data_IF_989349290427
#
_entry.id   IF_989349290427
#
_cell.length_a   1.000
_cell.length_b   1.000
_cell.length_c   1.000
_cell.angle_alpha   90.00
_cell.angle_beta   90.00
_cell.angle_gamma   90.00
#
_symmetry.space_group_name_H-M   'P 1'
#
loop_
_entity.id
_entity.type
_entity.pdbx_description
1 polymer ?
#
# COMPACT_ATOMS: atom_id res chain seq x y z
N UNK A 1 -4.92 9.75 -37.23
CA UNK A 1 -4.67 10.02 -35.64
C UNK A 1 -5.95 8.78 -35.36
N UNK A 2 -5.62 7.53 -35.09
CA UNK A 2 -6.30 6.72 -34.68
C UNK A 2 -6.79 6.88 -33.06
N UNK A 3 -7.86 6.39 -32.73
CA UNK A 3 -8.37 6.77 -31.31
C UNK A 3 -8.39 5.71 -30.62
N UNK A 4 -7.43 5.30 -29.71
CA UNK A 4 -7.00 4.96 -28.43
C UNK A 4 -8.32 4.45 -27.60
N UNK A 5 -8.88 2.99 -28.01
CA UNK A 5 -10.09 2.95 -27.03
C UNK A 5 -9.38 2.22 -25.75
N UNK A 6 -8.80 3.12 -24.67
CA UNK A 6 -8.18 2.70 -23.53
C UNK A 6 -9.66 2.67 -22.80
N UNK A 7 -9.63 1.37 -21.64
CA UNK A 7 -10.80 1.05 -21.12
C UNK A 7 -11.68 1.68 -20.59
N UNK A 8 -12.89 1.35 -21.32
CA UNK A 8 -14.09 2.37 -20.95
C UNK A 8 -14.53 2.15 -19.86
N UNK A 9 -14.81 2.94 -18.91
CA UNK A 9 -15.15 3.20 -17.20
C UNK A 9 -13.92 3.73 -16.83
N UNK A 10 -12.66 3.10 -16.77
CA UNK A 10 -11.22 3.32 -16.28
C UNK A 10 -10.26 4.19 -15.78
N UNK A 11 -10.21 4.09 -14.50
CA UNK A 11 -9.25 5.19 -14.07
C UNK A 11 -7.85 5.19 -15.18
N UNK A 12 -7.77 6.23 -15.80
CA UNK A 12 -6.52 6.28 -16.34
C UNK A 12 -5.79 6.77 -15.79
N UNK A 13 -5.37 7.55 -14.72
CA UNK A 13 -3.98 8.11 -14.02
C UNK A 13 -2.99 7.51 -13.72
N UNK A 14 -3.36 5.92 -13.29
CA UNK A 14 -2.45 5.20 -12.76
C UNK A 14 -1.51 4.74 -14.46
N UNK A 15 -1.86 4.49 -15.93
CA UNK A 15 -0.82 4.66 -16.98
C UNK A 15 -0.03 5.99 -16.91
N UNK A 16 0.17 6.70 -16.57
CA UNK A 16 0.33 8.13 -16.93
C UNK A 16 2.72 7.12 -16.45
N UNK A 17 2.36 6.71 -15.52
CA UNK A 17 3.93 6.17 -15.32
C UNK A 17 4.52 5.34 -16.11
N UNK A 18 3.75 5.30 -16.94
CA UNK A 18 4.42 4.84 -18.07
C UNK A 18 4.94 5.25 -19.25
N UNK A 19 4.32 6.64 -19.21
CA UNK A 19 4.67 8.03 -20.15
C UNK A 19 5.83 8.81 -19.25
N UNK A 20 5.97 8.79 -18.33
CA UNK A 20 7.30 9.30 -17.57
C UNK A 20 8.42 9.71 -18.27
N UNK A 21 9.03 8.53 -18.95
CA UNK A 21 9.97 8.90 -20.00
C UNK A 21 9.94 10.32 -21.29
N UNK A 22 8.97 10.06 -21.35
CA UNK A 22 8.33 11.07 -22.45
C UNK A 22 7.97 12.18 -21.93
N UNK A 23 7.04 12.46 -20.28
CA UNK A 23 7.05 13.54 -19.97
C UNK A 23 8.16 14.55 -19.71
N UNK A 24 9.05 13.83 -19.22
CA UNK A 24 10.81 13.93 -18.55
C UNK A 24 11.77 13.65 -19.65
N UNK A 25 11.54 14.51 -20.68
CA UNK A 25 12.80 14.42 -21.62
C UNK A 25 13.87 14.68 -21.22
N UNK A 26 14.20 16.04 -20.27
CA UNK A 26 15.89 16.42 -19.63
C UNK A 26 16.26 15.46 -18.92
N UNK A 27 15.44 14.77 -17.43
CA UNK A 27 15.82 14.01 -16.71
C UNK A 27 16.33 12.59 -17.04
N UNK A 28 17.46 12.39 -16.72
CA UNK A 28 17.98 10.88 -16.53
C UNK A 28 17.52 10.01 -15.12
N UNK A 29 16.64 10.91 -14.14
CA UNK A 29 16.33 9.55 -13.38
C UNK A 29 15.22 10.34 -12.80
N UNK A 30 14.26 9.25 -12.73
CA UNK A 30 13.13 9.95 -11.38
C UNK A 30 12.45 8.96 -10.85
N UNK A 31 11.92 8.93 -9.44
CA UNK A 31 11.35 8.44 -8.33
C UNK A 31 10.13 9.02 -8.71
N UNK A 32 9.17 7.96 -8.97
CA UNK A 32 7.88 7.81 -8.71
C UNK A 32 7.13 7.07 -7.22
N UNK A 33 6.59 7.88 -6.68
CA UNK A 33 5.33 7.39 -5.87
C UNK A 33 4.32 7.52 -5.95
N UNK A 34 3.38 6.24 -5.63
CA UNK A 34 1.92 6.18 -5.14
C UNK A 34 1.75 7.60 -4.56
N UNK A 35 0.30 8.19 -4.86
CA UNK A 35 -0.03 9.35 -3.62
C UNK A 35 -0.69 9.00 -2.19
N UNK A 36 -0.71 7.26 -2.18
CA UNK A 36 -1.11 6.43 -1.15
C UNK A 36 0.26 6.09 -0.17
N UNK A 37 0.90 7.04 -0.25
CA UNK A 37 2.40 6.61 0.57
C UNK A 37 2.92 7.92 1.63
N UNK A 38 3.48 7.66 2.69
CA UNK A 38 4.27 8.70 3.48
C UNK A 38 5.26 8.53 3.42
N UNK A 39 6.52 10.16 2.83
CA UNK A 39 7.84 9.76 3.17
C UNK A 39 8.14 9.90 4.94
N UNK A 40 8.89 8.96 5.85
CA UNK A 40 9.28 9.31 6.78
C UNK A 40 10.98 9.95 7.06
N UNK A 41 11.97 9.71 5.93
CA UNK A 41 13.11 9.94 5.89
C UNK A 41 13.28 10.86 4.56
N UNK A 42 14.73 10.95 4.31
CA UNK A 42 15.59 11.31 3.29
C UNK A 42 15.75 10.37 2.16
N UNK A 43 15.31 10.83 0.98
CA UNK A 43 15.00 10.18 -0.05
C UNK A 43 16.63 10.31 -0.95
N UNK A 44 17.69 11.76 -0.66
CA UNK A 44 18.28 11.80 -1.70
C UNK A 44 19.13 10.96 -2.02
N UNK A 45 19.45 9.88 -1.16
CA UNK A 45 20.40 8.38 -1.17
C UNK A 45 19.93 8.32 -2.82
N UNK A 46 18.42 7.86 -2.72
CA UNK A 46 17.87 7.43 -3.99
C UNK A 46 18.72 7.84 -5.54
N UNK A 47 18.92 9.32 -5.77
CA UNK A 47 19.35 9.88 -6.76
C UNK A 47 20.42 10.01 -6.93
N UNK A 48 21.47 9.01 -5.80
CA UNK A 48 22.78 8.83 -6.04
C UNK A 48 23.41 7.80 -6.31
N UNK A 49 22.48 6.88 -6.69
CA UNK A 49 22.41 5.61 -6.70
C UNK A 49 22.89 4.88 -7.94
N UNK A 50 24.16 4.08 -8.33
CA UNK A 50 24.51 3.42 -9.45
C UNK A 50 23.59 2.56 -10.14
N UNK A 51 22.62 2.68 -10.78
CA UNK A 51 21.46 1.63 -11.47
C UNK A 51 22.01 0.77 -12.01
N UNK A 52 23.48 0.44 -12.14
CA UNK A 52 24.06 -0.50 -13.22
C UNK A 52 23.57 -0.77 -14.43
N UNK A 53 23.23 -0.01 -14.74
CA UNK A 53 22.44 -0.15 -16.20
C UNK A 53 21.21 -0.92 -16.14
N UNK A 54 20.35 -1.38 -15.14
CA UNK A 54 19.07 -1.80 -14.73
C UNK A 54 18.19 -0.22 -15.32
N UNK A 55 17.04 -1.09 -15.67
CA UNK A 55 16.13 0.29 -16.26
C UNK A 55 15.25 1.09 -14.47
N UNK A 56 15.00 0.08 -13.84
CA UNK A 56 14.41 0.27 -12.79
C UNK A 56 14.98 -0.56 -11.30
N UNK A 57 14.91 0.72 -10.49
CA UNK A 57 15.14 0.00 -9.25
C UNK A 57 13.78 -0.10 -8.56
N UNK A 58 13.56 -1.77 -7.66
CA UNK A 58 12.66 -1.54 -7.32
C UNK A 58 12.69 -2.25 -5.79
N UNK A 59 11.48 -2.21 -4.99
CA UNK A 59 12.05 -2.59 -3.79
C UNK A 59 11.49 -4.22 -4.05
N UNK A 60 12.36 -4.83 -3.50
CA UNK A 60 12.63 -6.53 -3.11
C UNK A 60 11.12 -6.98 -2.46
N UNK A 61 10.44 -7.79 -2.99
CA UNK A 61 9.07 -8.18 -1.87
C UNK A 61 9.84 -9.30 -1.42
N UNK A 62 9.01 -9.81 -0.25
CA UNK A 62 9.01 -11.12 0.20
C UNK A 62 7.89 -11.80 -0.31
N UNK A 63 7.71 -13.70 0.01
CA UNK A 63 7.15 -14.87 -0.26
C UNK A 63 5.40 -14.42 0.18
N UNK A 64 4.76 -14.85 -0.94
CA UNK A 64 4.35 -15.01 -2.53
C UNK A 64 4.97 -14.49 -3.20
N UNK A 65 5.26 -12.97 -3.36
CA UNK A 65 5.62 -12.28 -4.09
C UNK A 65 6.63 -11.73 -4.78
N UNK A 66 8.12 -12.29 -4.73
CA UNK A 66 8.95 -12.26 -4.95
C UNK A 66 9.44 -12.07 -6.55
N UNK A 67 8.49 -12.51 -7.26
CA UNK A 67 8.88 -12.68 -8.76
C UNK A 67 8.03 -11.30 -8.97
N UNK A 68 7.26 -10.68 -8.54
CA UNK A 68 6.58 -9.55 -8.85
C UNK A 68 7.30 -8.28 -8.07
N UNK A 69 7.22 -6.97 -8.91
CA UNK A 69 7.56 -5.30 -7.61
C UNK A 69 6.37 -5.21 -8.10
N UNK A 70 6.12 -4.19 -6.99
CA UNK A 70 5.20 -3.15 -6.85
C UNK A 70 5.08 -2.01 -7.53
N UNK A 71 4.21 -1.30 -8.46
CA UNK A 71 4.56 0.15 -9.13
C UNK A 71 4.47 1.05 -8.41
N UNK A 72 4.07 1.05 -7.08
CA UNK A 72 3.79 2.03 -6.22
C UNK A 72 4.96 2.91 -5.89
N UNK A 73 6.29 2.18 -5.92
CA UNK A 73 7.59 3.17 -5.95
C UNK A 73 8.68 2.49 -6.67
N UNK A 74 8.83 3.34 -7.92
CA UNK A 74 10.00 3.20 -8.94
C UNK A 74 10.57 4.66 -9.33
N UNK A 75 11.96 3.44 -8.90
CA UNK A 75 13.00 4.82 -9.18
C UNK A 75 13.75 4.57 -11.32
N UNK A 76 13.31 5.09 -12.30
CA UNK A 76 13.25 5.10 -13.32
C UNK A 76 14.78 5.56 -13.19
N UNK A 77 15.51 4.81 -14.33
CA UNK A 77 16.20 4.86 -15.20
C UNK A 77 16.04 5.39 -16.68
N UNK A 78 15.52 7.14 -16.66
CA UNK A 78 14.89 7.23 -17.62
C UNK A 78 15.79 7.15 -19.35
N UNK A 79 17.28 7.18 -19.14
CA UNK A 79 17.94 6.95 -20.46
C UNK A 79 17.84 5.65 -20.99
N UNK A 80 18.12 4.37 -20.30
CA UNK A 80 17.92 3.03 -20.20
C UNK A 80 16.76 3.00 -21.09
N UNK A 81 15.88 3.43 -19.81
CA UNK A 81 14.05 3.51 -20.48
C UNK A 81 13.63 3.46 -22.09
N UNK A 82 14.83 4.86 -22.50
CA UNK A 82 14.43 5.58 -23.91
C UNK A 82 15.39 5.01 -24.57
N UNK A 83 16.53 4.30 -24.41
CA UNK A 83 17.33 3.73 -25.76
C UNK A 83 16.68 2.23 -25.81
N UNK A 84 16.06 1.60 -24.73
CA UNK A 84 15.26 0.10 -24.95
C UNK A 84 13.54 0.12 -25.56
N UNK A 85 13.19 1.32 -25.10
CA UNK A 85 11.75 1.78 -26.02
C UNK A 85 10.80 0.92 -25.21
N UNK A 86 11.36 1.24 -23.92
CA UNK A 86 10.11 0.16 -22.89
C UNK A 86 8.92 0.73 -22.64
N UNK A 87 8.29 2.09 -23.13
CA UNK A 87 7.21 2.79 -22.88
C UNK A 87 6.50 2.40 -23.96
N UNK A 88 6.97 2.13 -25.08
CA UNK A 88 6.10 1.46 -26.13
C UNK A 88 5.97 0.14 -25.81
N UNK A 89 6.81 -0.74 -25.56
CA UNK A 89 6.64 -2.61 -25.08
C UNK A 89 5.70 -2.36 -24.26
N UNK A 90 5.90 -1.69 -22.95
CA UNK A 90 4.05 -1.66 -21.87
C UNK A 90 3.24 -1.34 -22.73
N UNK A 91 3.27 -0.26 -23.58
CA UNK A 91 1.40 0.22 -24.48
C UNK A 91 1.29 -0.81 -25.04
N UNK A 92 1.90 -1.42 -26.12
CA UNK A 92 1.89 -2.83 -26.71
C UNK A 92 1.25 -3.94 -25.84
N UNK A 93 1.90 -4.45 -24.70
CA UNK A 93 1.22 -5.37 -23.48
C UNK A 93 0.14 -5.04 -23.17
N UNK A 94 -0.39 -3.76 -23.13
CA UNK A 94 -1.57 -3.41 -22.55
C UNK A 94 -2.36 -3.49 -23.66
N UNK A 95 -2.53 -3.08 -25.19
CA UNK A 95 -3.32 -3.26 -26.66
C UNK A 95 -3.27 -4.74 -25.89
N UNK A 96 -2.70 -5.51 -26.20
CA UNK A 96 -2.49 -7.21 -26.26
C UNK A 96 -3.69 -7.71 -25.29
N UNK A 97 -3.42 -7.12 -24.02
CA UNK A 97 -4.12 -7.95 -22.86
C UNK A 97 -4.52 -6.67 -21.86
N UNK A 98 -6.15 -6.39 -22.65
CA UNK A 98 -6.85 -5.08 -22.27
C UNK A 98 -7.24 -5.48 -20.58
N UNK A 99 -7.35 -6.48 -20.49
CA UNK A 99 -7.45 -6.44 -18.61
C UNK A 99 -6.68 -6.65 -18.08
N UNK A 100 -4.91 -6.31 -18.05
CA UNK A 100 -3.85 -5.99 -17.98
C UNK A 100 -3.90 -4.32 -16.89
N UNK A 101 -3.25 -4.02 -16.57
CA UNK A 101 -3.08 -2.46 -15.76
C UNK A 101 -1.41 -2.56 -15.70
N UNK A 102 -1.25 -1.09 -15.21
CA UNK A 102 0.21 -0.49 -15.53
C UNK A 102 0.92 -1.37 -15.01
N UNK A 103 0.44 -2.00 -13.64
CA UNK A 103 1.69 -3.33 -12.74
C UNK A 103 1.68 -4.15 -13.74
N UNK A 104 1.01 -4.78 -14.10
CA UNK A 104 1.32 -5.93 -14.69
C UNK A 104 1.83 -6.18 -16.20
N UNK A 105 1.74 -4.59 -17.06
CA UNK A 105 2.54 -4.25 -17.95
C UNK A 105 3.86 -4.29 -17.77
N UNK A 106 4.54 -3.55 -16.65
CA UNK A 106 5.69 -3.26 -16.20
C UNK A 106 5.96 -4.71 -16.16
N UNK A 107 5.39 -5.51 -14.81
CA UNK A 107 6.02 -7.02 -14.98
C UNK A 107 6.32 -7.69 -16.28
N UNK A 108 5.41 -7.79 -16.62
CA UNK A 108 5.46 -8.51 -18.21
C UNK A 108 6.52 -8.19 -18.73
N UNK A 109 6.80 -6.72 -18.92
CA UNK A 109 8.16 -6.25 -20.11
C UNK A 109 9.17 -6.37 -19.58
N UNK A 110 9.39 -5.83 -18.10
CA UNK A 110 10.83 -5.89 -17.34
C UNK A 110 10.59 -7.03 -16.21
N UNK A 111 10.88 -8.19 -16.39
CA UNK A 111 10.81 -9.21 -15.40
C UNK A 111 11.65 -9.15 -14.02
N UNK A 112 11.16 -8.68 -12.93
CA UNK A 112 11.82 -8.82 -11.47
C UNK A 112 12.91 -9.05 -11.03
N UNK A 113 13.64 -10.25 -11.67
CA UNK A 113 14.90 -10.47 -11.97
C UNK A 113 15.98 -9.23 -12.71
N UNK A 114 15.81 -8.29 -13.16
CA UNK A 114 15.97 -7.32 -14.64
C UNK A 114 15.78 -5.77 -13.71
N UNK A 115 15.77 -6.03 -12.54
CA UNK A 115 15.66 -4.19 -11.86
C UNK A 115 16.73 -4.55 -10.82
N UNK A 116 17.21 -3.56 -10.15
CA UNK A 116 18.31 -3.12 -9.21
C UNK A 116 16.95 -3.22 -8.09
N UNK A 117 17.56 -4.02 -7.24
CA UNK A 117 17.02 -3.90 -6.12
C UNK A 117 17.25 -3.61 -4.69
N UNK A 118 16.41 -2.95 -4.05
CA UNK A 118 16.32 -1.73 -3.21
C UNK A 118 15.76 -2.28 -1.76
N UNK A 119 16.21 -2.09 -0.60
CA UNK A 119 15.77 -2.38 0.48
C UNK A 119 14.24 -2.10 0.89
N UNK A 120 13.52 -2.83 1.34
CA UNK A 120 12.16 -2.80 1.77
C UNK A 120 12.17 -1.55 2.39
N UNK A 121 12.85 -0.81 2.83
CA UNK A 121 12.84 0.68 3.47
C UNK A 121 12.02 1.17 2.55
N UNK A 122 12.19 1.31 1.56
CA UNK A 122 11.72 2.30 0.68
C UNK A 122 10.28 1.97 0.14
N UNK A 123 10.02 0.87 0.37
CA UNK A 123 8.20 0.40 -0.20
C UNK A 123 7.36 -0.31 1.01
N UNK A 124 7.49 0.12 2.29
CA UNK A 124 6.95 -1.15 3.39
C UNK A 124 5.37 -1.21 2.95
N UNK A 125 5.04 -1.74 2.75
CA UNK A 125 3.61 -2.36 1.92
C UNK A 125 2.55 -2.46 3.74
N UNK A 126 2.32 -1.68 3.71
CA UNK A 126 1.20 -1.99 4.54
C UNK A 126 -0.50 -2.36 4.17
N UNK A 127 -0.44 -3.75 4.66
CA UNK A 127 -1.56 -4.64 3.88
C UNK A 127 -2.29 -5.80 5.36
N UNK A 128 -2.95 -5.45 6.07
CA UNK A 128 -3.84 -6.21 7.50
C UNK A 128 -4.25 -7.71 6.69
N UNK A 129 -3.79 -8.13 5.49
CA UNK A 129 -4.66 -9.42 5.32
C UNK A 129 -3.64 -10.36 5.05
N UNK A 130 -2.03 -10.02 4.72
CA UNK A 130 -1.47 -10.57 4.00
C UNK A 130 0.49 -10.23 4.77
N UNK A 131 -0.37 -9.04 5.52
CA UNK A 131 1.50 -8.32 6.45
C UNK A 131 1.40 -10.02 7.73
N UNK A 132 2.68 -10.26 7.61
CA UNK A 132 2.77 -11.13 8.81
C UNK A 132 2.63 -10.70 9.92
N UNK A 133 2.54 -11.46 10.77
CA UNK A 133 2.16 -11.22 12.23
C UNK A 133 3.27 -10.67 13.30
N UNK A 134 4.17 -10.17 12.44
CA UNK A 134 5.13 -9.52 12.96
C UNK A 134 4.62 -8.44 14.31
N UNK A 135 5.82 -9.02 15.66
CA UNK A 135 5.28 -8.19 16.66
C UNK A 135 6.00 -6.82 16.51
N UNK A 136 5.68 -6.08 15.45
CA UNK A 136 6.04 -4.54 15.56
C UNK A 136 5.27 -3.55 16.00
N UNK A 137 4.18 -4.24 17.26
CA UNK A 137 3.26 -3.74 18.09
C UNK A 137 4.18 -3.34 19.49
N UNK A 138 4.96 -4.60 19.88
CA UNK A 138 5.68 -3.70 21.45
C UNK A 138 6.33 -2.31 20.83
N UNK A 139 6.44 -1.73 22.08
CA UNK A 139 6.79 -0.41 22.06
C UNK A 139 8.49 0.32 21.31
N UNK A 140 9.02 -1.03 21.82
CA UNK A 140 9.93 -0.92 21.26
C UNK A 140 10.41 -1.51 19.35
N UNK A 141 9.55 -2.29 18.93
CA UNK A 141 9.10 -2.53 17.42
C UNK A 141 9.22 -1.86 16.85
N UNK A 142 8.04 -0.67 16.85
CA UNK A 142 7.23 0.14 16.60
C UNK A 142 8.73 1.50 15.98
N UNK A 143 9.49 1.52 17.83
CA UNK A 143 10.23 2.68 17.28
C UNK A 143 11.87 2.31 16.32
N UNK A 144 11.94 0.75 16.36
CA UNK A 144 13.02 0.03 15.43
C UNK A 144 12.67 0.29 14.07
N UNK A 145 11.36 -0.06 13.90
CA UNK A 145 10.73 0.65 12.89
C UNK A 145 10.88 1.77 12.25
N UNK A 146 10.38 2.99 12.94
CA UNK A 146 10.24 4.17 12.28
C UNK A 146 11.68 4.51 12.44
N UNK A 147 12.68 3.96 12.93
CA UNK A 147 14.06 4.62 12.86
C UNK A 147 14.21 4.19 11.49
N UNK A 148 13.97 2.79 10.81
CA UNK A 148 15.05 2.60 9.82
C UNK A 148 13.81 2.50 8.60
N UNK A 149 12.49 2.71 8.83
CA UNK A 149 11.74 2.84 7.16
C UNK A 149 12.08 4.26 6.77
N UNK A 150 12.07 4.40 5.53
CA UNK A 150 12.07 5.48 4.51
C UNK A 150 10.46 5.65 3.91
N UNK A 151 9.86 4.86 3.52
CA UNK A 151 8.29 5.26 3.01
C UNK A 151 7.29 3.78 3.33
N UNK A 152 6.23 4.61 3.72
CA UNK A 152 5.07 3.57 3.86
C UNK A 152 4.36 3.65 2.89
N UNK A 153 3.85 2.70 2.49
CA UNK A 153 2.81 2.82 1.24
C UNK A 153 1.39 1.90 1.81
N UNK A 154 0.77 2.65 1.71
CA UNK A 154 -0.94 2.10 2.66
C UNK A 154 -1.49 1.79 1.98
N UNK A 155 -1.55 0.54 1.49
CA UNK A 155 -1.99 -0.13 0.02
C UNK A 155 -3.26 -0.56 0.82
N UNK A 156 -3.34 -1.10 2.32
CA UNK A 156 -4.70 -1.52 2.74
C UNK A 156 -4.31 -1.80 3.92
N UNK A 157 -4.92 -1.41 5.17
CA UNK A 157 -5.97 0.33 5.06
C UNK A 157 -5.72 1.00 4.36
N UNK A 158 -6.70 2.39 3.98
CA UNK A 158 -6.15 3.91 3.72
C UNK A 158 -6.49 4.39 5.12
N UNK A 159 -5.19 5.12 5.68
CA UNK A 159 -5.48 6.10 7.15
C UNK A 159 -6.43 6.88 7.42
N UNK A 160 -6.89 7.27 5.78
CA UNK A 160 -8.58 8.26 6.30
C UNK A 160 -9.79 8.03 5.49
N UNK A 161 -9.62 6.09 5.88
CA UNK A 161 -10.67 5.73 6.15
C UNK A 161 -11.52 4.80 7.02
N UNK A 162 -12.45 4.73 7.92
CA UNK A 162 -12.93 4.17 9.20
C UNK A 162 -12.50 2.54 8.97
N UNK A 163 -11.25 2.47 10.22
CA UNK A 163 -10.89 0.96 10.07
C UNK A 163 -11.36 0.32 10.58
N UNK A 164 -13.11 0.48 10.23
CA UNK A 164 -14.22 -0.53 10.88
C UNK A 164 -14.19 -1.53 9.37
N UNK A 165 -14.00 -0.99 8.42
CA UNK A 165 -14.20 -1.80 7.04
C UNK A 165 -12.49 -2.64 6.88
N UNK A 166 -12.24 -2.79 7.94
CA UNK A 166 -10.66 -3.70 7.72
C UNK A 166 -11.15 -4.34 9.02
N UNK A 167 -11.73 -4.26 9.93
CA UNK A 167 -11.74 -5.17 11.20
C UNK A 167 -11.96 -6.78 10.88
N UNK A 168 -13.16 -7.09 10.51
CA UNK A 168 -13.15 -8.31 10.33
C UNK A 168 -12.52 -9.36 9.14
N UNK A 169 -12.13 -8.20 8.26
CA UNK A 169 -11.62 -8.58 7.00
C UNK A 169 -10.06 -8.89 7.61
N UNK A 170 -9.17 -8.35 8.48
CA UNK A 170 -8.03 -8.16 8.97
C UNK A 170 -8.10 -9.69 9.71
N UNK A 171 -9.24 -10.23 10.70
CA UNK A 171 -9.52 -10.52 11.53
C UNK A 171 -9.17 -10.23 13.19
N UNK A 172 -9.11 -8.95 12.55
CA UNK A 172 -9.16 -7.74 14.26
C UNK A 172 -7.68 -7.52 13.95
N UNK A 173 -6.85 -8.44 13.46
CA UNK A 173 -5.35 -7.48 13.68
C UNK A 173 -5.40 -6.05 13.25
N UNK A 174 -6.30 -5.31 12.22
CA UNK A 174 -6.20 -4.15 12.06
C UNK A 174 -5.82 -2.84 13.45
N UNK A 175 -6.21 -3.33 14.61
CA UNK A 175 -6.07 -2.44 15.62
C UNK A 175 -4.81 -2.57 16.02
N UNK A 176 -3.92 -3.72 15.62
CA UNK A 176 -2.28 -3.52 15.77
C UNK A 176 -1.58 -2.73 15.04
N UNK A 177 -1.75 -2.56 13.51
CA UNK A 177 -1.40 -1.03 12.91
C UNK A 177 -1.72 0.49 13.43
N UNK A 178 -2.06 0.35 14.52
CA UNK A 178 -2.60 1.71 14.81
C UNK A 178 -1.80 2.82 14.73
N UNK A 179 -0.34 2.60 15.40
CA UNK A 179 0.71 3.35 15.64
C UNK A 179 1.13 3.73 14.43
N UNK A 180 0.96 2.63 12.95
CA UNK A 180 1.93 3.11 12.13
C UNK A 180 0.69 3.96 10.81
N UNK A 181 -0.44 3.68 11.20
CA UNK A 181 -1.68 4.55 10.94
C UNK A 181 -1.73 5.94 11.37
N UNK A 182 -1.54 6.11 12.44
CA UNK A 182 -1.25 7.41 13.40
C UNK A 182 0.27 8.12 12.52
N UNK A 183 1.18 7.46 12.57
CA UNK A 183 2.56 8.89 11.51
C UNK A 183 1.53 9.01 9.83
N UNK A 184 0.98 8.48 9.65
CA UNK A 184 -0.23 9.28 8.62
C UNK A 184 -0.89 10.52 8.63
N UNK A 185 -1.42 10.56 10.00
CA UNK A 185 -2.15 11.15 10.90
C UNK A 185 -1.09 12.50 11.34
N UNK A 186 -0.63 12.09 12.11
CA UNK A 186 0.52 13.30 12.42
C UNK A 186 1.26 13.82 11.18
N UNK A 187 1.37 13.02 10.27
CA UNK A 187 1.85 14.68 9.10
C UNK A 187 0.15 15.00 8.04
N UNK A 188 -0.41 14.48 8.41
CA UNK A 188 -1.96 15.02 7.19
C UNK A 188 -2.21 16.22 8.36
N UNK A 189 -2.14 16.75 9.70
CA UNK A 189 -2.44 17.02 10.77
C UNK A 189 -1.67 18.35 10.46
N UNK A 190 -0.17 18.47 10.03
CA UNK A 190 0.64 19.58 9.88
C UNK A 190 0.11 20.00 8.28
N UNK A 191 -0.29 19.24 7.55
CA UNK A 191 -0.87 19.73 6.04
C UNK A 191 -0.70 20.94 6.03
N UNK A 192 -0.36 21.85 5.55
CA UNK A 192 -0.66 23.43 4.77
C UNK A 192 -2.21 23.58 4.13
N UNK A 193 -3.44 24.68 4.57
CA UNK A 193 -4.21 24.62 3.79
C UNK A 193 -5.27 23.68 4.31
N UNK A 194 -4.85 22.43 4.36
CA UNK A 194 -6.02 21.90 4.88
C UNK A 194 -6.07 20.84 6.51
N UNK A 195 -4.90 21.55 7.58
CA UNK A 195 -5.33 21.06 8.45
C UNK A 195 -6.69 21.02 9.10
N UNK A 196 -7.49 21.77 9.22
CA UNK A 196 -8.61 21.98 10.01
C UNK A 196 -9.57 20.72 9.58
N UNK A 197 -9.81 20.90 7.97
CA UNK A 197 -10.44 20.01 7.12
C UNK A 197 -9.97 18.19 7.13
N UNK A 198 -8.64 18.36 7.51
CA UNK A 198 -7.92 16.98 7.95
C UNK A 198 -8.33 16.69 9.22
N UNK A 199 -8.29 17.68 10.45
CA UNK A 199 -8.65 17.71 11.31
C UNK A 199 -10.48 16.50 11.77
N UNK A 200 -10.67 17.67 11.46
CA UNK A 200 -12.41 17.63 11.19
C UNK A 200 -12.82 16.33 11.06
N UNK A 201 -12.23 15.73 9.84
CA UNK A 201 -12.40 14.40 9.23
C UNK A 201 -11.81 12.99 9.78
N UNK A 202 -10.95 13.64 10.50
CA UNK A 202 -9.90 12.69 11.80
C UNK A 202 -10.83 12.36 13.18
N UNK A 203 -11.88 13.45 13.50
CA UNK A 203 -12.85 13.47 14.76
C UNK A 203 -14.21 12.34 14.07
N UNK A 204 -14.41 12.38 12.63
CA UNK A 204 -15.40 11.76 12.16
C UNK A 204 -15.40 10.29 12.11
N UNK A 205 -14.22 10.06 11.26
CA UNK A 205 -13.56 8.74 11.24
C UNK A 205 -13.57 8.03 12.48
N UNK A 206 -13.26 9.11 13.82
CA UNK A 206 -12.72 8.04 15.08
C UNK A 206 -13.90 8.05 16.12
N UNK A 207 -15.04 8.89 15.95
CA UNK A 207 -16.49 9.10 16.37
C UNK A 207 -17.33 7.44 15.39
N UNK A 208 -17.08 7.66 14.37
CA UNK A 208 -17.77 6.41 13.73
C UNK A 208 -17.57 5.49 13.98
N UNK A 209 -15.96 5.10 14.30
CA UNK A 209 -15.39 3.79 14.54
C UNK A 209 -15.70 3.42 15.92
N UNK A 210 -15.00 4.33 17.09
CA UNK A 210 -16.54 4.15 17.86
C UNK A 210 -17.50 3.54 18.58
N UNK A 211 -18.43 4.21 17.45
CA UNK A 211 -19.86 3.64 17.30
C UNK A 211 -20.47 2.49 17.45
N UNK A 212 -19.80 2.27 15.96
CA UNK A 212 -19.39 0.95 15.31
C UNK A 212 -18.68 0.16 16.03
N UNK A 213 -17.54 0.25 16.98
CA UNK A 213 -16.91 -1.12 17.67
C UNK A 213 -18.31 -0.96 18.76
N UNK A 214 -18.94 0.01 19.48
CA UNK A 214 -19.69 -0.45 20.46
C UNK A 214 -20.69 -1.34 20.50
N UNK A 215 -21.29 -1.20 19.18
CA UNK A 215 -22.48 -1.68 18.14
C UNK A 215 -21.66 -3.47 18.07
N UNK A 216 -20.98 -3.18 17.83
CA UNK A 216 -19.87 -4.81 17.85
C UNK A 216 -19.49 -5.54 19.07
N UNK A 217 -18.95 -4.97 19.82
CA UNK A 217 -18.65 -5.08 21.36
C UNK A 217 -20.47 -5.90 22.06
N UNK A 218 -21.04 -5.11 22.01
CA UNK A 218 -22.40 -6.13 22.29
C UNK A 218 -22.66 -6.98 21.26
N UNK A 219 -22.85 -7.01 20.29
CA UNK A 219 -23.11 -8.36 19.50
C UNK A 219 -22.25 -9.58 20.22
N UNK A 220 -21.38 -9.18 20.38
CA UNK A 220 -20.13 -10.13 20.84
C UNK A 220 -20.87 -10.44 21.72
N UNK A 221 -20.91 -9.43 22.93
CA UNK A 221 -21.33 -9.68 24.49
C UNK A 221 -22.54 -10.88 24.51
N UNK A 222 -23.75 -10.25 23.80
CA UNK A 222 -25.16 -11.16 23.48
C UNK A 222 -24.98 -12.71 22.74
N UNK A 223 -23.90 -12.84 21.92
CA UNK A 223 -23.24 -14.08 21.68
C UNK A 223 -23.05 -14.64 22.41
N UNK A 224 -21.43 -14.69 23.12
CA UNK A 224 -21.47 -15.23 24.42
C UNK A 224 -21.96 -15.44 25.59
N UNK A 225 -23.11 -14.68 25.87
CA UNK A 225 -23.83 -14.85 26.76
C UNK A 225 -25.41 -16.11 26.14
N UNK A 226 -25.49 -16.07 25.05
CA UNK A 226 -26.43 -17.19 24.65
C UNK A 226 -25.72 -18.47 24.55
N UNK A 227 -24.27 -18.02 23.80
CA UNK A 227 -23.58 -19.68 23.84
C UNK A 227 -23.23 -20.44 25.49
N UNK A 228 -22.84 -19.55 26.78
CA UNK A 228 -22.71 -19.42 27.93
C UNK A 228 -24.48 -20.21 27.94
N UNK A 229 -25.36 -20.39 27.93
CA UNK A 229 -26.63 -20.69 28.79
C UNK A 229 -26.49 -21.70 27.71
N UNK A 230 -26.33 -22.21 26.77
CA UNK A 230 -26.50 -23.52 25.98
C UNK A 230 -26.07 -24.50 26.36
N UNK A 231 -24.38 -23.95 26.21
CA UNK A 231 -23.77 -24.93 26.99
C UNK A 231 -24.23 -25.21 28.62
N UNK A 232 -24.60 -24.33 29.64
CA UNK A 232 -25.04 -24.88 30.82
C UNK A 232 -26.23 -25.88 30.55
N UNK A 233 -27.20 -25.53 29.57
CA UNK A 233 -28.62 -26.67 29.72
C UNK A 233 -27.60 -27.93 29.03
N UNK A 234 -27.28 -28.26 27.48
CA UNK A 234 -26.48 -29.42 27.51
C UNK A 234 -25.83 -30.00 28.67
N UNK A 235 -24.81 -29.37 29.26
CA UNK A 235 -24.65 -29.82 30.92
C UNK A 235 -25.32 -30.92 31.51
N UNK A 236 -26.69 -30.04 31.94
CA UNK A 236 -27.84 -30.54 32.82
C UNK A 236 -28.29 -31.55 32.29
N UNK A 237 -28.07 -31.76 30.81
CA UNK A 237 -29.13 -33.17 30.28
C UNK A 237 -28.11 -34.05 29.62
N UNK A 238 -26.73 -34.05 29.89
CA UNK A 238 -25.75 -35.22 30.06
C UNK A 238 -25.90 -35.57 31.45
N UNK A 239 -25.90 -34.77 32.44
CA UNK A 239 -25.86 -35.43 33.93
C UNK A 239 -27.34 -36.35 34.44
N UNK A 240 -28.45 -36.43 33.49
CA UNK A 240 -29.78 -36.87 33.51
C UNK A 240 -29.92 -38.28 32.72
#
# INVERSE_FOLDING_TARGET
MGSLSWGEGRNFTTYYRLVIPTLLKSCKTCLYLDVDMLVEGDLRELFSLDLKGFTLATVQNQAPFENIYNAGFLLFNLEEWRIQGLEQKCLTRLKNYPNHFDQEALNAVIKNENTLKLPLRYNFWLQTFQSDDFKIFEKDDFLRFKDHIQIIHYIRPKPWRSLMLWLGHSKNKICFYQNIIDLWWECALKTPIFDKELQQKKIEINNEFVANMNLHLNKLENTIKTLKTQTQTLQISFKL
#
